data_IF_413377957234
#
_entry.id   IF_413377957234
#
_cell.length_a   1.000
_cell.length_b   1.000
_cell.length_c   1.000
_cell.angle_alpha   90.00
_cell.angle_beta   90.00
_cell.angle_gamma   90.00
#
_symmetry.space_group_name_H-M   'P 1'
#
loop_
_entity.id
_entity.type
_entity.pdbx_description
1 polymer ?
#
# COMPACT_ATOMS: atom_id res chain seq x y z
N UNK A 1 22.49 12.85 -41.28
CA UNK A 1 22.11 12.00 -41.23
C UNK A 1 22.80 11.93 -39.62
N UNK A 2 23.76 13.00 -39.25
CA UNK A 2 24.62 13.08 -37.52
C UNK A 2 23.44 13.73 -36.89
N UNK A 3 22.61 14.53 -37.24
CA UNK A 3 21.47 15.17 -36.62
C UNK A 3 20.64 14.31 -35.71
N UNK A 4 19.96 13.12 -36.69
CA UNK A 4 19.19 12.53 -36.31
C UNK A 4 19.98 11.05 -35.06
N UNK A 5 21.03 10.69 -35.56
CA UNK A 5 21.68 9.76 -34.53
C UNK A 5 21.89 10.32 -32.78
N UNK A 6 22.24 11.76 -33.23
CA UNK A 6 22.57 12.47 -31.62
C UNK A 6 21.58 13.17 -31.18
N UNK A 7 20.17 13.00 -31.70
CA UNK A 7 19.01 13.10 -31.16
C UNK A 7 18.41 11.85 -30.53
N UNK A 8 18.77 10.23 -31.15
CA UNK A 8 18.31 9.22 -30.67
C UNK A 8 19.21 8.82 -29.49
N UNK A 9 20.53 9.22 -29.72
CA UNK A 9 21.24 8.85 -28.32
C UNK A 9 21.14 9.91 -27.52
N UNK A 10 20.13 11.54 -27.53
CA UNK A 10 19.72 12.02 -26.34
C UNK A 10 18.90 11.37 -25.92
N UNK A 11 17.39 10.50 -26.53
CA UNK A 11 16.37 9.96 -26.05
C UNK A 11 16.63 8.43 -24.99
N UNK A 12 17.75 7.86 -25.28
CA UNK A 12 18.29 6.92 -24.47
C UNK A 12 19.30 7.82 -23.29
N UNK A 13 19.63 8.50 -23.44
CA UNK A 13 20.14 9.37 -21.90
C UNK A 13 19.09 9.79 -20.76
N UNK A 14 17.53 10.14 -21.35
CA UNK A 14 16.62 10.41 -20.72
C UNK A 14 15.23 9.35 -20.39
N UNK A 15 16.15 7.69 -20.02
CA UNK A 15 14.99 6.99 -19.70
C UNK A 15 15.25 7.01 -18.05
N UNK A 16 14.06 7.48 -17.52
CA UNK A 16 13.51 7.72 -16.50
C UNK A 16 14.36 5.95 -15.56
N UNK A 17 15.37 6.47 -14.51
CA UNK A 17 15.71 5.03 -14.36
C UNK A 17 14.95 4.73 -13.21
N UNK A 18 14.35 3.68 -13.45
CA UNK A 18 13.08 3.14 -12.41
C UNK A 18 14.19 1.76 -12.38
N UNK A 19 14.54 2.28 -10.85
CA UNK A 19 15.37 0.63 -10.23
C UNK A 19 14.29 0.07 -9.41
N UNK A 20 14.63 -1.58 -9.90
CA UNK A 20 13.43 -2.57 -9.42
C UNK A 20 14.34 -3.55 -8.64
N UNK A 21 13.97 -3.52 -7.56
CA UNK A 21 14.48 -4.51 -6.77
C UNK A 21 13.77 -6.11 -6.56
N UNK A 22 14.10 -6.91 -6.91
CA UNK A 22 13.11 -8.33 -7.06
C UNK A 22 14.00 -8.97 -5.76
N UNK A 23 12.61 -9.24 -5.06
CA UNK A 23 13.36 -9.78 -3.90
C UNK A 23 12.79 -11.24 -3.47
N UNK A 24 13.50 -12.33 -2.72
CA UNK A 24 12.49 -13.76 -2.53
C UNK A 24 12.29 -13.46 -0.88
N UNK A 25 11.52 -13.42 -0.49
CA UNK A 25 10.72 -13.82 0.86
C UNK A 25 10.49 -14.78 1.94
N UNK A 26 10.22 -15.02 2.31
CA UNK A 26 9.79 -15.54 3.60
C UNK A 26 9.00 -15.20 3.63
N UNK A 27 7.41 -15.74 3.99
CA UNK A 27 6.30 -15.02 4.52
C UNK A 27 6.16 -15.69 5.85
N UNK A 28 5.15 -15.41 6.51
CA UNK A 28 5.06 -15.90 7.88
C UNK A 28 4.51 -17.71 8.21
N UNK A 29 3.99 -18.11 6.89
CA UNK A 29 3.17 -19.50 6.85
C UNK A 29 4.95 -20.45 6.20
N UNK A 30 6.08 -19.67 5.88
CA UNK A 30 7.10 -20.41 5.66
C UNK A 30 7.25 -20.81 3.94
N UNK A 31 6.62 -20.04 3.55
CA UNK A 31 6.32 -20.17 1.59
C UNK A 31 7.36 -19.06 1.31
N UNK A 32 7.88 -19.34 -0.29
CA UNK A 32 9.13 -17.75 -0.26
C UNK A 32 7.96 -17.38 -1.29
N UNK A 33 7.97 -16.15 -1.52
CA UNK A 33 7.39 -15.09 -2.31
C UNK A 33 8.05 -14.22 -2.69
N UNK A 34 7.88 -13.74 -4.17
CA UNK A 34 8.89 -12.72 -4.80
C UNK A 34 8.11 -11.40 -4.35
N UNK A 35 8.92 -10.72 -4.24
CA UNK A 35 8.53 -8.90 -4.25
C UNK A 35 9.39 -8.25 -4.97
N UNK A 36 8.37 -7.41 -5.53
CA UNK A 36 8.58 -6.34 -6.53
C UNK A 36 9.11 -5.15 -5.93
N UNK A 37 10.04 -3.83 -5.91
CA UNK A 37 9.62 -2.83 -5.22
C UNK A 37 10.84 -1.99 -6.28
N UNK A 38 9.79 -0.99 -6.52
CA UNK A 38 10.14 0.28 -7.64
C UNK A 38 10.45 1.15 -7.19
N UNK A 39 11.48 1.99 -7.51
CA UNK A 39 11.45 3.31 -7.01
C UNK A 39 11.39 4.37 -8.27
N UNK A 40 10.40 5.87 -8.08
CA UNK A 40 10.32 6.57 -9.14
C UNK A 40 10.87 7.83 -8.59
N UNK A 41 11.85 7.92 -8.37
CA UNK A 41 12.53 9.90 -8.15
C UNK A 41 12.12 11.27 -8.17
N UNK A 42 11.05 10.79 -9.92
CA UNK A 42 10.80 11.83 -10.27
C UNK A 42 9.17 12.67 -9.53
N UNK A 43 8.58 11.13 -9.28
CA UNK A 43 7.22 11.57 -8.86
C UNK A 43 7.42 11.23 -7.20
N UNK A 44 8.78 10.92 -6.65
CA UNK A 44 8.75 10.72 -5.07
C UNK A 44 7.92 9.78 -4.24
N UNK A 45 8.27 8.52 -5.30
CA UNK A 45 7.25 7.30 -4.70
C UNK A 45 8.20 6.04 -5.06
N UNK A 46 7.62 4.96 -3.76
CA UNK A 46 7.96 4.11 -3.53
C UNK A 46 6.44 2.82 -4.17
N UNK A 47 7.25 1.98 -5.20
CA UNK A 47 5.71 0.58 -5.04
C UNK A 47 6.32 -0.47 -4.65
N UNK A 48 6.04 -1.32 -4.16
CA UNK A 48 5.78 -2.65 -3.71
C UNK A 48 4.84 -3.65 -4.00
N UNK A 49 5.35 -4.73 -5.11
CA UNK A 49 4.15 -5.35 -4.90
C UNK A 49 4.38 -6.92 -4.92
N UNK A 50 3.62 -7.69 -4.65
CA UNK A 50 3.80 -9.58 -5.01
C UNK A 50 2.65 -10.15 -4.73
N UNK A 51 2.37 -11.25 -5.00
CA UNK A 51 1.60 -12.32 -5.38
C UNK A 51 1.69 -13.31 -4.12
N UNK A 52 0.55 -13.27 -3.49
CA UNK A 52 0.50 -14.38 -2.45
C UNK A 52 0.29 -15.94 -3.15
N UNK A 53 0.32 -16.78 -1.87
CA UNK A 53 0.17 -18.43 -2.81
C UNK A 53 -1.55 -18.19 -2.65
N UNK A 54 -2.16 -17.82 -2.33
CA UNK A 54 -3.52 -17.63 -2.46
C UNK A 54 -4.24 -17.37 -3.76
N UNK A 55 -3.02 -16.61 -4.76
CA UNK A 55 -3.45 -16.05 -5.80
C UNK A 55 -3.97 -14.41 -5.38
N UNK A 56 -3.71 -13.93 -4.23
CA UNK A 56 -4.34 -12.20 -4.53
C UNK A 56 -2.93 -11.34 -4.52
N UNK A 57 -3.15 -10.66 -5.59
CA UNK A 57 -2.02 -9.47 -5.67
C UNK A 57 -2.27 -8.56 -5.00
N UNK A 58 -0.99 -8.18 -4.27
CA UNK A 58 -1.39 -7.08 -3.43
C UNK A 58 0.02 -5.83 -4.05
N UNK A 59 -0.10 -4.72 -4.34
CA UNK A 59 0.49 -3.83 -4.71
C UNK A 59 0.35 -2.52 -3.45
N UNK A 60 1.43 -1.83 -2.98
CA UNK A 60 1.61 -0.87 -2.09
C UNK A 60 2.56 0.38 -2.99
N UNK A 61 1.94 1.68 -2.77
CA UNK A 61 2.29 2.66 -2.92
C UNK A 61 2.09 3.41 -2.22
N UNK A 62 3.53 4.23 -1.76
CA UNK A 62 4.19 5.01 -0.89
C UNK A 62 4.51 6.27 -1.72
N UNK A 63 3.48 7.09 -1.55
CA UNK A 63 3.68 9.14 -2.12
C UNK A 63 4.17 9.75 -0.94
N UNK A 64 5.13 10.33 -1.03
CA UNK A 64 6.55 11.08 -0.27
C UNK A 64 6.18 12.65 -0.28
N UNK A 65 5.78 13.04 -1.69
CA UNK A 65 5.44 14.12 -1.64
C UNK A 65 3.98 14.55 -1.01
N UNK A 66 3.17 13.73 -1.12
CA UNK A 66 1.53 13.73 -0.58
C UNK A 66 1.01 12.78 0.68
N UNK A 67 2.38 12.49 1.05
CA UNK A 67 2.25 11.57 2.41
C UNK A 67 1.43 10.88 2.71
N UNK A 68 0.81 9.97 1.60
CA UNK A 68 -0.19 8.60 1.00
C UNK A 68 0.40 7.49 1.10
N UNK A 69 -0.09 6.91 1.39
CA UNK A 69 0.06 5.53 1.46
C UNK A 69 -1.13 4.84 0.67
N UNK A 70 -0.72 3.95 -0.35
CA UNK A 70 -1.97 3.34 -1.02
C UNK A 70 -2.09 1.47 -1.11
N UNK A 71 -2.66 1.09 -0.54
CA UNK A 71 -2.84 -0.42 -0.63
C UNK A 71 -3.79 -1.34 -1.68
N UNK A 72 -3.59 -1.17 -2.62
CA UNK A 72 -4.50 -1.96 -3.43
C UNK A 72 -4.38 -3.35 -3.70
N UNK A 73 -5.71 -4.07 -3.48
CA UNK A 73 -5.39 -5.25 -3.24
C UNK A 73 -6.29 -6.24 -4.39
N UNK A 74 -5.94 -7.46 -5.05
CA UNK A 74 -6.65 -7.71 -6.24
C UNK A 74 -6.65 -9.54 -5.62
N UNK A 75 -7.96 -9.13 -5.64
CA UNK A 75 -8.68 -10.81 -4.79
C UNK A 75 -9.34 -11.60 -6.07
N UNK A 76 -8.97 -12.67 -6.38
CA UNK A 76 -9.31 -13.68 -7.52
C UNK A 76 -11.07 -13.84 -6.94
N UNK A 77 -11.85 -13.97 -8.11
CA UNK A 77 -12.91 -14.98 -7.42
C UNK A 77 -13.20 -16.21 -7.57
N UNK A 78 -14.10 -16.85 -6.38
CA UNK A 78 -13.70 -18.25 -6.16
C UNK A 78 -15.18 -18.44 -6.48
N UNK A 79 -15.42 -19.61 -7.48
CA UNK A 79 -16.88 -19.86 -8.50
C UNK A 79 -17.56 -20.75 -6.99
N UNK A 80 -17.15 -21.07 -6.08
CA UNK A 80 -17.37 -22.54 -4.98
C UNK A 80 -18.41 -21.34 -4.49
N UNK A 81 -17.61 -20.66 -4.33
CA UNK A 81 -18.39 -19.00 -3.22
C UNK A 81 -19.53 -18.47 -3.81
N UNK A 82 -19.91 -18.87 -4.83
CA UNK A 82 -20.82 -18.04 -6.08
C UNK A 82 -20.07 -16.66 -6.55
N UNK A 83 -18.90 -16.42 -6.38
CA UNK A 83 -17.93 -15.14 -6.83
C UNK A 83 -18.38 -14.92 -8.12
N UNK A 84 -18.41 -13.83 -8.79
CA UNK A 84 -18.10 -13.71 -10.81
C UNK A 84 -17.55 -12.55 -10.86
N UNK A 85 -15.74 -12.79 -11.07
CA UNK A 85 -15.20 -11.99 -11.05
C UNK A 85 -14.07 -11.50 -10.31
N UNK A 86 -13.47 -10.82 -10.33
CA UNK A 86 -12.17 -10.66 -9.65
C UNK A 86 -12.83 -8.96 -9.09
N UNK A 87 -12.34 -9.11 -7.49
CA UNK A 87 -12.48 -7.83 -6.87
C UNK A 87 -11.03 -6.98 -6.75
N UNK A 88 -10.99 -5.72 -7.14
CA UNK A 88 -10.19 -4.50 -6.40
C UNK A 88 -10.44 -3.86 -5.27
N UNK A 89 -9.36 -3.83 -4.23
CA UNK A 89 -9.73 -2.78 -3.28
C UNK A 89 -9.16 -1.85 -3.09
N UNK A 90 -8.94 -1.31 -2.81
CA UNK A 90 -8.15 0.24 -2.50
C UNK A 90 -8.02 0.95 -0.99
N UNK A 91 -6.68 0.80 -0.36
CA UNK A 91 -7.21 1.49 1.31
C UNK A 91 -6.10 2.36 0.92
N UNK A 92 -6.61 3.57 1.50
CA UNK A 92 -5.78 4.56 1.62
C UNK A 92 -5.53 5.00 3.10
N UNK A 93 -4.03 5.59 3.55
CA UNK A 93 -3.95 6.08 4.44
C UNK A 93 -2.59 7.06 4.87
N UNK A 94 -2.02 7.74 5.92
CA UNK A 94 -1.27 8.74 5.87
C UNK A 94 0.00 7.97 5.76
N UNK A 95 0.84 8.61 4.95
CA UNK A 95 2.47 7.76 4.99
C UNK A 95 2.76 8.08 6.60
N UNK A 96 3.47 7.41 7.32
CA UNK A 96 4.26 8.49 8.22
C UNK A 96 5.78 8.08 7.83
N UNK A 97 6.44 9.22 7.60
CA UNK A 97 7.95 9.45 6.41
C UNK A 97 9.20 8.44 7.26
N UNK A 98 8.63 7.89 8.57
CA UNK A 98 9.68 6.69 8.97
C UNK A 98 9.17 5.20 8.43
N UNK A 99 8.01 5.03 7.77
CA UNK A 99 7.97 3.85 7.99
C UNK A 99 8.45 3.16 6.02
N UNK A 100 8.86 3.92 5.45
CA UNK A 100 9.56 3.83 4.29
C UNK A 100 10.96 4.06 4.12
N UNK A 101 12.15 4.38 3.15
CA UNK A 101 13.22 4.60 3.10
C UNK A 101 12.75 5.52 1.84
N UNK A 102 12.80 6.79 1.68
CA UNK A 102 12.82 7.62 0.40
C UNK A 102 13.55 7.31 -0.92
N UNK A 103 12.37 7.50 -1.94
CA UNK A 103 12.80 7.05 -3.75
C UNK A 103 14.33 7.38 -3.81
N UNK A 104 14.75 8.15 -3.51
CA UNK A 104 16.43 8.52 -3.42
C UNK A 104 17.29 7.68 -3.15
N UNK A 105 17.02 7.32 -1.66
CA UNK A 105 17.62 6.24 -1.22
C UNK A 105 17.82 4.54 -1.41
N UNK A 106 16.12 4.11 -1.75
CA UNK A 106 16.07 3.17 -2.38
C UNK A 106 16.57 2.73 -4.19
N UNK A 107 16.75 3.95 -4.92
CA UNK A 107 17.49 4.02 -6.06
C UNK A 107 18.63 3.93 -6.12
N UNK A 108 20.06 4.18 -4.86
CA UNK A 108 20.65 3.75 -4.62
C UNK A 108 21.13 2.28 -3.80
N UNK A 109 20.37 1.50 -4.23
CA UNK A 109 20.49 0.26 -3.40
C UNK A 109 20.67 -0.66 -4.72
N UNK A 110 21.30 -2.10 -4.43
CA UNK A 110 21.65 -2.50 -5.52
C UNK A 110 21.52 -4.31 -4.82
N UNK A 111 21.28 -4.67 -5.79
CA UNK A 111 20.41 -6.45 -5.10
C UNK A 111 22.35 -7.14 -5.78
N UNK A 112 22.81 -7.65 -4.48
CA UNK A 112 24.30 -8.48 -4.25
C UNK A 112 23.94 -9.88 -4.88
N UNK A 113 22.82 -9.93 -4.22
CA UNK A 113 22.63 -11.90 -4.19
C UNK A 113 21.13 -11.95 -4.69
N UNK A 114 20.55 -12.24 -5.75
CA UNK A 114 18.80 -11.85 -5.98
C UNK A 114 18.34 -13.25 -5.39
N UNK A 115 19.33 -14.33 -5.59
CA UNK A 115 18.74 -16.16 -5.21
C UNK A 115 18.94 -15.94 -3.81
N UNK A 116 18.79 -15.16 -2.74
CA UNK A 116 18.93 -15.31 -1.76
C UNK A 116 18.11 -14.59 -0.78
N UNK A 117 16.87 -15.75 -0.31
CA UNK A 117 15.39 -15.69 0.72
C UNK A 117 15.72 -14.87 1.64
N UNK A 118 14.75 -13.76 1.96
CA UNK A 118 15.36 -12.26 2.73
C UNK A 118 14.40 -13.25 3.77
N UNK A 119 14.84 -12.10 5.22
CA UNK A 119 13.28 -12.22 6.81
C UNK A 119 14.17 -11.01 6.87
N UNK A 120 12.65 -9.94 6.94
CA UNK A 120 12.80 -8.59 7.40
C UNK A 120 13.30 -8.88 8.95
N UNK A 121 14.70 -7.93 9.61
CA UNK A 121 14.86 -7.83 10.54
C UNK A 121 14.02 -7.53 12.33
N UNK A 122 13.10 -6.70 12.05
CA UNK A 122 11.98 -6.01 12.53
C UNK A 122 10.57 -6.24 12.26
N UNK A 123 9.88 -6.82 13.22
CA UNK A 123 8.47 -6.78 13.16
C UNK A 123 7.89 -5.79 13.48
N UNK A 124 6.94 -4.90 12.74
CA UNK A 124 6.37 -3.57 12.99
C UNK A 124 5.03 -3.31 13.51
N UNK A 125 4.57 -5.22 13.98
CA UNK A 125 3.52 -5.65 14.24
C UNK A 125 2.39 -4.70 13.72
N UNK A 126 1.23 -5.27 13.74
CA UNK A 126 -0.23 -4.84 12.99
C UNK A 126 -0.96 -3.76 12.86
N UNK A 127 -0.95 -2.57 11.75
CA UNK A 127 -1.67 -1.82 11.63
C UNK A 127 -3.18 -1.57 11.25
N UNK A 128 -3.94 -1.75 12.44
CA UNK A 128 -5.73 -1.88 12.32
C UNK A 128 -5.80 -0.65 11.81
N UNK A 129 -6.94 -0.78 10.38
CA UNK A 129 -7.59 0.89 10.27
C UNK A 129 -9.36 0.29 10.16
N UNK A 130 -10.33 0.77 10.57
CA UNK A 130 -11.43 1.21 9.83
C UNK A 130 -11.56 1.88 8.94
N UNK A 131 -11.94 1.71 8.17
CA UNK A 131 -11.70 2.20 6.75
C UNK A 131 -13.55 2.70 6.11
N UNK A 132 -13.66 4.31 5.82
CA UNK A 132 -15.10 4.65 5.09
C UNK A 132 -14.70 4.44 3.39
N UNK A 133 -15.78 4.41 3.06
CA UNK A 133 -15.43 4.49 1.59
C UNK A 133 -15.37 5.95 1.08
N UNK A 134 -14.70 6.33 0.34
CA UNK A 134 -14.58 7.03 -0.64
C UNK A 134 -14.45 7.04 -2.67
N UNK A 135 -15.00 8.27 -2.82
CA UNK A 135 -14.51 8.40 -4.04
C UNK A 135 -13.82 8.18 -4.71
N UNK A 136 -13.30 7.93 -6.47
CA UNK A 136 -12.20 8.09 -6.83
C UNK A 136 -11.57 9.43 -6.84
N UNK A 137 -12.29 10.80 -6.76
CA UNK A 137 -12.55 11.91 -7.01
C UNK A 137 -11.74 12.52 -6.09
N UNK A 138 -12.06 12.20 -4.47
CA UNK A 138 -11.32 11.95 -3.49
C UNK A 138 -9.52 12.07 -3.10
N UNK A 139 -9.76 10.72 -4.26
CA UNK A 139 -8.24 10.04 -3.91
C UNK A 139 -7.06 11.12 -5.06
N UNK A 140 -8.06 11.78 -6.07
CA UNK A 140 -7.33 12.65 -6.89
C UNK A 140 -7.00 13.41 -6.44
N UNK A 141 -7.29 14.53 -5.78
CA UNK A 141 -7.13 15.36 -4.56
C UNK A 141 -6.24 15.20 -3.92
N UNK A 142 -5.88 13.84 -3.26
CA UNK A 142 -4.81 13.75 -2.05
C UNK A 142 -3.41 13.31 -3.15
N UNK A 143 -3.35 12.48 -4.04
CA UNK A 143 -2.63 12.21 -4.63
C UNK A 143 -2.81 11.85 -6.49
N UNK A 144 -2.09 12.30 -6.91
CA UNK A 144 -1.99 12.06 -8.05
C UNK A 144 -1.90 10.00 -8.57
N UNK A 145 -0.65 10.35 -8.11
CA UNK A 145 0.38 9.06 -8.19
C UNK A 145 -1.03 7.52 -7.26
N UNK A 146 -1.50 8.26 -6.17
CA UNK A 146 -2.24 6.96 -5.54
C UNK A 146 -3.42 7.09 -6.48
N UNK A 147 -4.16 8.43 -7.05
CA UNK A 147 -5.16 7.60 -7.75
C UNK A 147 -5.19 6.77 -9.36
N UNK A 148 -3.97 6.98 -9.77
CA UNK A 148 -3.43 5.75 -10.99
C UNK A 148 -3.54 4.50 -10.55
N UNK A 149 -2.96 4.13 -9.30
CA UNK A 149 -2.78 2.96 -8.73
C UNK A 149 -3.82 2.54 -8.38
N UNK A 150 -4.72 3.44 -7.51
CA UNK A 150 -6.17 2.60 -7.40
C UNK A 150 -7.31 2.72 -8.00
N UNK A 151 -6.57 3.19 -9.47
CA UNK A 151 -7.79 3.12 -10.33
C UNK A 151 -8.81 2.12 -11.23
N UNK A 152 -8.07 1.10 -10.98
CA UNK A 152 -9.23 -0.20 -11.12
C UNK A 152 -10.11 -0.63 -10.00
N UNK A 153 -10.21 -0.15 -8.29
CA UNK A 153 -10.63 -0.21 -7.48
C UNK A 153 -11.92 0.41 -7.61
N UNK A 154 -12.05 1.21 -8.63
CA UNK A 154 -13.37 2.43 -8.90
C UNK A 154 -14.13 2.67 -7.64
N UNK A 155 -15.28 2.47 -7.07
CA UNK A 155 -16.55 2.81 -6.14
C UNK A 155 -15.81 1.46 -4.73
N UNK A 156 -14.58 0.72 -4.60
CA UNK A 156 -14.16 0.29 -3.52
C UNK A 156 -12.78 0.90 -3.39
N UNK A 157 -12.89 2.05 -2.78
CA UNK A 157 -11.95 2.84 -2.86
C UNK A 157 -12.20 3.36 -1.05
N UNK A 158 -11.23 3.54 0.39
CA UNK A 158 -11.21 3.32 1.32
C UNK A 158 -10.50 4.44 1.70
N UNK A 159 -10.68 4.66 2.56
CA UNK A 159 -10.09 5.56 3.41
C UNK A 159 -10.14 5.84 4.94
N UNK A 160 -8.86 5.80 5.64
CA UNK A 160 -9.29 6.11 7.31
C UNK A 160 -9.42 7.41 7.81
N UNK A 161 -10.72 7.46 8.21
CA UNK A 161 -11.23 8.89 8.30
C UNK A 161 -10.26 9.57 9.18
N UNK A 162 -9.51 9.35 10.05
CA UNK A 162 -8.88 10.12 11.37
C UNK A 162 -7.18 10.50 10.33
N UNK A 163 -7.21 10.16 9.12
CA UNK A 163 -6.30 10.77 8.59
C UNK A 163 -6.69 11.94 7.57
N UNK A 164 -7.72 11.84 7.14
CA UNK A 164 -8.52 13.44 6.44
C UNK A 164 -8.05 14.74 7.22
N UNK A 165 -7.77 14.84 8.54
CA UNK A 165 -7.67 15.79 9.59
C UNK A 165 -6.21 15.73 9.37
N UNK A 166 -5.47 15.07 8.81
CA UNK A 166 -4.26 15.16 8.85
C UNK A 166 -3.65 15.78 7.26
N UNK A 167 -4.20 15.09 6.57
CA UNK A 167 -4.24 15.84 4.90
C UNK A 167 -4.54 17.52 4.92
N UNK A 168 -6.13 17.57 5.39
CA UNK A 168 -6.69 19.04 5.50
C UNK A 168 -5.91 20.50 5.27
N UNK A 169 -4.90 20.63 6.16
CA UNK A 169 -3.93 21.99 6.19
C UNK A 169 -3.64 21.76 4.53
N UNK A 170 -3.46 21.40 3.52
CA UNK A 170 -3.03 22.02 2.40
C UNK A 170 -3.77 22.85 1.72
N UNK A 171 -2.97 23.75 1.22
CA UNK A 171 -2.95 24.73 0.22
C UNK A 171 -4.21 24.01 -1.04
N UNK A 172 -5.72 24.37 -0.87
CA UNK A 172 -6.46 24.09 -1.99
C UNK A 172 -7.19 22.85 -1.59
N UNK A 173 -7.37 22.66 -0.06
CA UNK A 173 -8.02 20.99 0.22
C UNK A 173 -8.59 21.47 1.78
N UNK A 174 -9.60 22.33 1.82
CA UNK A 174 -10.58 22.20 2.95
C UNK A 174 -11.41 21.88 3.21
N UNK A 175 -11.87 21.48 4.63
CA UNK A 175 -12.26 20.06 5.23
C UNK A 175 -14.24 20.43 4.80
N UNK A 176 -13.97 21.34 4.13
CA UNK A 176 -15.91 20.90 4.30
C UNK A 176 -15.46 19.85 2.84
N UNK A 177 -14.82 20.65 1.76
CA UNK A 177 -14.17 19.71 0.47
C UNK A 177 -14.59 18.11 0.80
N UNK A 178 -13.76 17.67 1.96
CA UNK A 178 -13.64 16.43 2.11
C UNK A 178 -14.59 15.59 2.57
N UNK A 179 -15.77 15.94 3.11
CA UNK A 179 -16.89 15.49 3.90
C UNK A 179 -17.91 15.36 2.75
N UNK A 180 -18.06 16.15 1.64
CA UNK A 180 -19.10 15.77 0.77
C UNK A 180 -18.52 14.43 -0.09
N UNK A 181 -16.85 13.81 -0.55
CA UNK A 181 -15.97 13.17 -0.88
C UNK A 181 -16.20 11.83 -0.40
N UNK A 182 -16.73 11.61 1.11
CA UNK A 182 -16.71 10.29 1.95
C UNK A 182 -17.58 9.80 1.87
N UNK A 183 -18.15 8.54 1.68
CA UNK A 183 -19.59 7.93 2.68
C UNK A 183 -19.38 7.58 4.36
N UNK A 184 -19.77 8.18 5.02
CA UNK A 184 -19.77 8.01 6.58
C UNK A 184 -19.70 6.72 6.56
N UNK A 185 -19.30 5.95 7.89
CA UNK A 185 -19.14 4.81 8.08
C UNK A 185 -20.40 4.71 8.76
N UNK A 186 -21.48 3.80 8.55
CA UNK A 186 -22.63 3.35 8.82
C UNK A 186 -22.45 4.20 10.78
N UNK A 187 -23.30 4.54 11.06
CA UNK A 187 -23.35 4.72 12.81
C UNK A 187 -23.83 3.31 13.51
N UNK A 188 -24.62 2.23 12.97
CA UNK A 188 -24.94 1.30 13.57
C UNK A 188 -23.77 0.47 13.83
N UNK A 189 -22.76 0.60 12.65
CA UNK A 189 -21.23 -0.44 12.48
C UNK A 189 -20.25 -0.24 13.63
N UNK A 190 -20.77 1.15 13.92
CA UNK A 190 -20.02 1.54 15.39
C UNK A 190 -20.64 1.38 17.09
N UNK A 191 -21.65 1.01 17.13
CA UNK A 191 -22.33 0.62 17.89
C UNK A 191 -21.64 -0.34 18.82
N UNK A 192 -21.97 0.75 19.97
CA UNK A 192 -21.81 -0.38 21.12
C UNK A 192 -22.52 -1.01 22.12
N UNK A 193 -23.75 -0.42 21.85
CA UNK A 193 -24.92 -1.23 22.36
C UNK A 193 -26.15 -2.27 21.76
N UNK A 194 -25.22 -2.99 21.20
CA UNK A 194 -25.63 -4.12 20.58
C UNK A 194 -26.06 -4.27 19.50
N UNK A 195 -26.49 -3.52 18.69
CA UNK A 195 -26.73 -3.05 17.23
C UNK A 195 -26.03 -2.59 15.96
N UNK A 196 -24.89 -2.94 16.59
CA UNK A 196 -23.49 -3.03 16.00
C UNK A 196 -23.91 -4.56 14.37
N UNK A 197 -23.51 -4.24 13.66
CA UNK A 197 -23.54 -4.57 12.34
C UNK A 197 -21.94 -6.34 12.66
N UNK A 198 -22.74 -6.96 12.18
CA UNK A 198 -22.02 -8.10 12.66
C UNK A 198 -20.52 -8.62 11.76
N UNK A 199 -19.59 -9.15 12.11
CA UNK A 199 -18.05 -10.09 11.08
C UNK A 199 -19.40 -10.12 9.97
N UNK A 200 -18.18 -10.23 8.72
CA UNK A 200 -19.40 -10.61 7.30
C UNK A 200 -19.03 -12.77 7.47
N UNK A 201 -18.17 -13.17 8.51
CA UNK A 201 -17.85 -14.16 8.65
C UNK A 201 -18.76 -14.89 9.58
N UNK A 202 -19.37 -14.24 10.23
CA UNK A 202 -20.54 -14.68 11.00
C UNK A 202 -22.02 -14.64 10.61
N UNK A 203 -22.28 -13.67 9.55
CA UNK A 203 -23.27 -13.42 8.80
C UNK A 203 -23.70 -14.65 7.77
N UNK A 204 -24.79 -15.31 7.50
CA UNK A 204 -25.26 -16.37 6.85
C UNK A 204 -25.75 -16.04 5.75
N UNK A 205 -26.73 -14.39 5.67
CA UNK A 205 -27.18 -14.24 4.84
C UNK A 205 -26.40 -13.50 3.50
N UNK A 206 -26.43 -13.44 2.92
CA UNK A 206 -25.40 -13.12 1.31
C UNK A 206 -26.24 -11.78 1.09
N UNK A 207 -26.86 -11.54 1.06
CA UNK A 207 -27.89 -10.32 1.18
C UNK A 207 -27.95 -8.98 2.02
N UNK A 208 -27.18 -9.77 3.07
CA UNK A 208 -27.36 -8.54 4.60
C UNK A 208 -25.93 -8.05 4.57
N UNK A 209 -25.84 -6.61 4.81
CA UNK A 209 -24.86 -5.66 5.23
C UNK A 209 -24.11 -6.40 6.20
N UNK A 210 -22.50 -6.16 6.18
CA UNK A 210 -21.85 -6.77 7.36
C UNK A 210 -19.91 -5.89 7.67
N UNK A 211 -19.20 -5.85 8.25
CA UNK A 211 -18.29 -5.45 8.07
C UNK A 211 -17.34 -6.26 7.56
N UNK A 212 -16.52 -6.36 6.79
CA UNK A 212 -15.64 -6.81 5.95
C UNK A 212 -14.56 -6.86 6.78
N UNK A 213 -13.52 -7.61 7.00
CA UNK A 213 -12.23 -8.19 7.26
C UNK A 213 -10.99 -8.48 6.14
N UNK A 214 -10.18 -7.45 6.08
CA UNK A 214 -9.27 -7.74 4.78
C UNK A 214 -7.69 -7.82 5.94
N UNK A 215 -6.50 -8.66 5.68
CA UNK A 215 -5.73 -8.80 6.18
C UNK A 215 -4.18 -8.96 4.83
N UNK A 216 -3.63 -8.52 5.26
CA UNK A 216 -2.36 -8.54 3.94
C UNK A 216 -0.78 -7.85 5.33
N UNK A 217 -0.12 -9.10 4.82
CA UNK A 217 0.93 -8.82 5.33
C UNK A 217 2.21 -8.32 4.08
N UNK A 218 3.08 -7.12 4.30
CA UNK A 218 4.26 -6.90 3.73
C UNK A 218 5.30 -7.82 3.85
N UNK A 219 6.19 -8.84 3.61
CA UNK A 219 6.95 -9.91 4.65
C UNK A 219 7.99 -9.13 4.90
N UNK A 220 8.50 -8.04 3.79
CA UNK A 220 9.84 -7.39 3.65
C UNK A 220 9.72 -6.32 2.93
N UNK A 221 10.44 -5.06 3.51
CA UNK A 221 10.56 -4.06 2.83
C UNK A 221 11.69 -2.69 3.70
N UNK A 222 12.36 -1.91 2.78
CA UNK A 222 13.41 -1.26 3.42
C UNK A 222 12.55 0.10 4.25
N UNK A 223 12.68 -0.16 5.55
CA UNK A 223 12.30 0.55 6.73
C UNK A 223 12.95 1.76 7.01
N UNK A 224 14.35 1.75 7.01
CA UNK A 224 15.48 2.34 7.40
C UNK A 224 16.42 2.22 7.19
N UNK A 225 17.75 3.86 7.38
CA UNK A 225 19.27 3.50 6.93
C UNK A 225 20.07 3.23 8.47
N UNK A 226 20.83 2.34 7.96
CA UNK A 226 22.09 2.00 8.78
C UNK A 226 22.89 2.72 8.82
N UNK A 227 23.36 3.27 9.45
CA UNK A 227 24.35 4.71 10.08
C UNK A 227 25.65 3.67 11.00
N UNK A 228 27.14 3.41 10.33
CA UNK A 228 27.80 3.57 10.46
C UNK A 228 28.75 4.06 11.42
N UNK A 229 29.50 4.17 12.50
CA UNK A 229 30.83 5.16 12.94
C UNK A 229 31.95 4.90 12.56
N UNK A 230 32.31 5.15 11.78
CA UNK A 230 34.20 5.36 11.16
C UNK A 230 35.29 4.95 12.33
N UNK A 231 36.62 5.06 11.68
CA UNK A 231 37.42 4.46 13.03
C UNK A 231 37.25 5.01 14.09
N UNK A 232 37.82 4.77 15.14
CA UNK A 232 37.58 5.41 16.97
C UNK A 232 38.57 6.92 16.88
N UNK A 233 39.63 7.50 16.02
CA UNK A 233 39.51 8.73 16.20
C UNK A 233 39.04 9.62 15.08
N UNK A 234 37.65 9.83 15.03
CA UNK A 234 37.33 10.67 14.92
C UNK A 234 36.35 10.76 13.41
N UNK A 235 36.14 9.78 12.86
CA UNK A 235 35.90 9.13 11.67
C UNK A 235 34.39 9.55 11.68
N UNK A 236 33.49 10.33 10.56
CA UNK A 236 32.43 10.64 10.43
C UNK A 236 31.37 9.41 10.09
N UNK A 237 30.49 9.41 10.79
CA UNK A 237 29.31 8.65 10.71
C UNK A 237 28.92 8.14 8.72
N UNK A 238 29.05 7.01 8.61
CA UNK A 238 28.71 6.84 7.04
C UNK A 238 27.71 5.50 6.76
N UNK A 239 26.93 5.83 5.64
CA UNK A 239 25.59 4.78 5.38
C UNK A 239 26.31 3.61 5.22
N UNK A 240 26.03 2.59 5.65
CA UNK A 240 26.41 1.14 5.96
C UNK A 240 25.55 0.16 5.61
N UNK A 241 24.10 0.28 4.99
CA UNK A 241 23.28 -0.50 4.82
C UNK A 241 21.86 -0.02 5.11
N UNK A 242 20.70 -0.74 5.72
CA UNK A 242 19.44 -0.70 5.49
C UNK A 242 18.73 -1.46 6.58
N UNK A 243 17.95 -1.02 7.34
CA UNK A 243 16.89 -1.62 8.05
C UNK A 243 15.87 -2.17 7.41
N UNK A 244 15.48 -3.30 7.97
CA UNK A 244 14.09 -4.08 6.63
C UNK A 244 13.39 -4.43 8.15
N UNK A 245 12.19 -4.70 7.70
CA UNK A 245 11.04 -4.98 8.49
C UNK A 245 9.79 -5.46 7.49
N UNK A 246 8.95 -6.22 8.55
CA UNK A 246 7.55 -6.83 8.50
C UNK A 246 7.00 -6.16 8.81
N UNK A 247 5.32 -5.88 8.44
CA UNK A 247 4.39 -5.41 8.79
C UNK A 247 2.89 -5.36 8.17
N UNK A 248 1.95 -6.01 9.36
CA UNK A 248 0.66 -6.87 8.84
C UNK A 248 -0.26 -5.45 8.79
N UNK A 249 -1.10 -5.56 7.70
CA UNK A 249 -2.25 -4.35 7.88
C UNK A 249 -4.12 -5.15 8.21
N UNK A 250 -4.43 -4.81 9.02
CA UNK A 250 -5.96 -4.89 9.08
C UNK A 250 -6.91 -3.82 9.00
N UNK A 251 -7.68 -4.22 7.63
CA UNK A 251 -8.83 -3.46 7.11
C UNK A 251 -10.14 -4.04 8.20
N UNK A 252 -11.03 -3.20 7.98
CA UNK A 252 -12.36 -3.17 8.73
C UNK A 252 -12.99 -2.17 7.75
N UNK A 253 -13.82 -2.65 7.24
CA UNK A 253 -14.83 -1.90 6.04
C UNK A 253 -15.86 -2.09 5.64
N UNK A 254 -17.08 -1.78 5.43
CA UNK A 254 -18.49 -1.72 5.21
C UNK A 254 -18.69 -2.34 4.08
N UNK A 255 -19.54 -3.51 4.17
CA UNK A 255 -19.84 -4.19 3.03
C UNK A 255 -21.94 -3.86 2.80
N UNK A 256 -22.43 -3.67 1.87
CA UNK A 256 -24.22 -3.10 1.60
C UNK A 256 -24.55 -4.87 1.48
N UNK A 257 -23.51 -6.06 1.40
CA UNK A 257 -24.05 -7.03 0.91
C UNK A 257 -23.13 -7.80 1.15
N UNK A 258 -23.12 -9.11 2.09
CA UNK A 258 -22.16 -10.10 2.39
C UNK A 258 -21.61 -10.72 1.11
N UNK A 259 -22.15 -10.96 -0.12
CA UNK A 259 -21.40 -11.52 -0.93
C UNK A 259 -20.34 -10.32 -1.61
N UNK A 260 -20.48 -9.59 -1.44
CA UNK A 260 -19.19 -8.61 -1.43
C UNK A 260 -17.76 -8.25 -1.09
N UNK A 261 -17.70 -8.94 0.18
CA UNK A 261 -17.08 -9.72 1.00
C UNK A 261 -16.16 -10.87 0.82
N UNK A 262 -15.33 -10.95 -0.11
CA UNK A 262 -14.74 -11.89 -0.96
C UNK A 262 -13.49 -12.30 0.09
N UNK A 263 -12.82 -11.74 1.04
CA UNK A 263 -11.76 -12.70 1.54
C UNK A 263 -12.24 -12.55 3.68
N UNK A 264 -13.63 -13.44 3.76
CA UNK A 264 -14.31 -14.01 4.59
C UNK A 264 -13.96 -14.88 5.37
N UNK A 265 -12.41 -15.31 5.69
CA UNK A 265 -11.95 -16.55 5.75
C UNK A 265 -11.27 -16.30 7.60
#
# INVERSE_FOLDING_TARGET
MKLFILTFLLYFLISPSNLQLLINVRNQGGDVVQETITANVSEDTVTLEFLRTDGVFVSQIVDFANEVEAMKVVIPAEEELGQTGVQTLCFLTHAAQADFIAPDAMAKLRQKNPGTVRVAEEARGWRQTTATASGARAVALLSSPAARHCAQARDKVYLRQADLARWAPRPGLDQSSYGSLVTPFPARALDTDGAALPPCVSETDRGKECICHLEVCVNWYPCGLKYCKGKPQGGLSYRCGIKTCHRCYRYHFYVQFRHNCYNYT
#
